data_IF_787608333026
#
_entry.id   IF_787608333026
#
_cell.length_a   1.000
_cell.length_b   1.000
_cell.length_c   1.000
_cell.angle_alpha   90.00
_cell.angle_beta   90.00
_cell.angle_gamma   90.00
#
_symmetry.space_group_name_H-M   'P 1'
#
loop_
_entity.id
_entity.type
_entity.pdbx_description
1 polymer ?
#
# COMPACT_ATOMS: atom_id res chain seq x y z
N UNK A 1 -17.18 -17.75 -48.59
CA UNK A 1 -16.36 -18.60 -47.80
C UNK A 1 -15.10 -18.15 -46.75
N UNK A 2 -14.31 -17.94 -47.92
CA UNK A 2 -13.21 -17.35 -47.10
C UNK A 2 -12.99 -15.81 -46.76
N UNK A 3 -13.89 -14.87 -47.09
CA UNK A 3 -13.89 -13.91 -45.96
C UNK A 3 -14.78 -14.36 -44.30
N UNK A 4 -15.75 -15.19 -44.92
CA UNK A 4 -15.87 -15.41 -43.24
C UNK A 4 -15.59 -15.98 -41.91
N UNK A 5 -14.46 -16.73 -43.08
CA UNK A 5 -13.30 -17.54 -42.04
C UNK A 5 -12.21 -16.29 -41.40
N UNK A 6 -11.85 -15.36 -42.71
CA UNK A 6 -11.27 -14.41 -42.56
C UNK A 6 -12.02 -13.39 -41.22
N UNK A 7 -13.38 -12.76 -41.10
CA UNK A 7 -13.53 -12.28 -39.85
C UNK A 7 -14.02 -13.59 -38.51
N UNK A 8 -14.36 -14.34 -39.16
CA UNK A 8 -14.31 -15.34 -37.88
C UNK A 8 -12.59 -15.09 -36.88
N UNK A 9 -11.58 -15.47 -37.79
CA UNK A 9 -9.84 -15.62 -37.10
C UNK A 9 -9.84 -14.16 -36.40
N UNK A 10 -10.56 -13.05 -37.34
CA UNK A 10 -9.86 -11.90 -36.38
C UNK A 10 -10.74 -11.67 -35.05
N UNK A 11 -12.19 -11.63 -35.07
CA UNK A 11 -12.99 -12.06 -34.13
C UNK A 11 -12.31 -12.53 -32.92
N UNK A 12 -11.79 -13.90 -32.93
CA UNK A 12 -11.37 -14.71 -31.98
C UNK A 12 -10.02 -14.24 -31.81
N UNK A 13 -9.06 -13.90 -32.49
CA UNK A 13 -8.12 -12.94 -32.26
C UNK A 13 -8.51 -11.74 -31.30
N UNK A 14 -9.46 -10.57 -31.93
CA UNK A 14 -9.43 -9.66 -30.90
C UNK A 14 -10.09 -10.27 -29.54
N UNK A 15 -10.75 -11.07 -29.45
CA UNK A 15 -11.45 -12.00 -27.99
C UNK A 15 -10.35 -12.05 -26.59
N UNK A 16 -9.62 -13.12 -27.44
CA UNK A 16 -7.80 -13.06 -27.24
C UNK A 16 -7.11 -12.73 -26.72
N UNK A 17 -6.66 -11.21 -27.80
CA UNK A 17 -6.32 -9.78 -27.21
C UNK A 17 -6.94 -9.32 -25.55
N UNK A 18 -8.31 -9.20 -25.76
CA UNK A 18 -8.62 -8.39 -24.59
C UNK A 18 -8.78 -9.38 -23.65
N UNK A 19 -8.39 -10.55 -23.56
CA UNK A 19 -9.19 -11.33 -22.47
C UNK A 19 -7.20 -11.59 -21.43
N UNK A 20 -6.61 -11.34 -22.74
CA UNK A 20 -4.85 -11.41 -22.72
C UNK A 20 -4.44 -10.09 -21.45
N UNK A 21 -5.00 -8.84 -20.93
CA UNK A 21 -4.84 -8.11 -20.16
C UNK A 21 -5.75 -8.06 -18.57
N UNK A 22 -6.09 -9.32 -18.58
CA UNK A 22 -6.31 -9.53 -17.05
C UNK A 22 -4.68 -9.46 -16.28
N UNK A 23 -4.28 -8.65 -15.69
CA UNK A 23 -3.25 -8.78 -15.20
C UNK A 23 -3.87 -8.46 -13.61
N UNK A 24 -4.18 -9.38 -12.66
CA UNK A 24 -5.10 -9.25 -11.82
C UNK A 24 -3.53 -9.17 -10.79
N UNK A 25 -2.93 -7.97 -10.76
CA UNK A 25 -1.95 -7.62 -9.25
C UNK A 25 -2.61 -8.40 -8.38
N UNK A 26 -2.46 -9.65 -7.99
CA UNK A 26 -2.92 -9.99 -6.91
C UNK A 26 -1.71 -9.55 -5.63
N UNK A 27 -1.88 -8.69 -5.46
CA UNK A 27 -0.57 -8.20 -4.32
C UNK A 27 -1.41 -7.54 -3.33
N UNK A 28 -0.75 -7.76 -2.03
CA UNK A 28 -1.10 -7.13 -0.70
C UNK A 28 -2.13 -7.19 -0.15
N UNK A 29 -2.99 -7.85 0.27
CA UNK A 29 -3.55 -7.77 1.36
C UNK A 29 -2.87 -7.96 3.02
N UNK A 30 -1.37 -7.61 2.71
CA UNK A 30 -0.59 -7.64 4.01
C UNK A 30 -0.65 -6.21 4.83
N UNK A 31 -2.05 -5.90 5.10
CA UNK A 31 -2.45 -4.20 5.15
C UNK A 31 -2.27 -4.39 6.82
N UNK A 32 -2.04 -5.16 7.96
CA UNK A 32 -2.64 -5.25 9.31
C UNK A 32 -1.37 -5.80 10.07
N UNK A 33 0.02 -6.00 9.80
CA UNK A 33 0.84 -6.78 10.27
C UNK A 33 0.72 -5.95 11.81
N UNK A 34 0.69 -6.72 13.28
CA UNK A 34 0.13 -5.79 14.62
C UNK A 34 1.99 -5.67 14.80
N UNK A 35 1.46 -4.26 15.08
CA UNK A 35 2.63 -3.31 15.71
C UNK A 35 3.09 -4.18 16.92
N UNK A 36 4.22 -4.54 16.87
CA UNK A 36 5.09 -5.58 18.28
C UNK A 36 5.62 -4.33 18.97
N UNK A 37 5.42 -3.36 19.85
CA UNK A 37 6.54 -2.51 20.60
C UNK A 37 6.03 -2.71 22.55
N UNK A 38 7.10 -2.61 23.18
CA UNK A 38 7.19 -2.53 24.39
C UNK A 38 6.38 -1.09 25.07
N UNK A 39 5.74 -1.60 25.76
CA UNK A 39 5.28 -0.46 26.95
C UNK A 39 6.46 0.34 27.79
N UNK A 40 6.99 1.24 26.65
CA UNK A 40 8.36 2.10 27.15
C UNK A 40 7.45 3.18 27.35
N UNK A 41 7.23 4.21 28.00
CA UNK A 41 7.20 5.61 28.53
C UNK A 41 8.12 6.63 28.00
N UNK A 42 8.62 6.88 26.33
CA UNK A 42 9.92 7.77 26.36
C UNK A 42 8.87 8.44 24.73
N UNK A 43 8.70 9.81 25.76
CA UNK A 43 7.66 10.44 24.55
C UNK A 43 8.33 11.05 23.54
N UNK A 44 7.68 10.66 22.23
CA UNK A 44 8.32 11.78 21.10
C UNK A 44 7.45 12.75 20.67
N UNK A 45 8.26 14.04 19.70
CA UNK A 45 6.64 14.71 19.31
C UNK A 45 7.10 14.15 17.47
N UNK A 46 6.25 14.42 17.11
CA UNK A 46 6.06 13.93 15.09
C UNK A 46 6.07 15.59 14.82
N UNK A 47 6.05 15.27 13.39
CA UNK A 47 5.29 16.17 12.49
C UNK A 47 4.51 17.09 12.50
N UNK A 48 3.59 16.15 12.74
CA UNK A 48 1.91 16.45 13.05
C UNK A 48 1.61 16.84 13.90
N UNK A 49 2.75 17.18 15.13
CA UNK A 49 2.31 17.72 16.23
C UNK A 49 1.43 16.67 17.49
N UNK A 50 1.78 15.15 16.94
CA UNK A 50 0.78 14.36 17.44
C UNK A 50 2.69 13.54 18.47
N UNK A 51 2.10 13.40 20.06
CA UNK A 51 3.08 13.14 20.72
C UNK A 51 2.90 11.65 20.63
N UNK A 52 3.51 10.86 20.90
CA UNK A 52 3.62 9.11 20.51
C UNK A 52 4.44 8.77 21.64
N UNK A 53 3.97 7.93 22.33
CA UNK A 53 4.42 7.19 23.51
C UNK A 53 5.79 6.62 23.79
N UNK A 54 6.18 6.45 22.51
CA UNK A 54 7.73 6.28 22.72
C UNK A 54 7.97 5.61 20.53
N UNK A 55 9.31 5.82 20.37
CA UNK A 55 9.66 5.51 19.37
C UNK A 55 9.18 4.57 18.08
N UNK A 56 9.11 3.30 19.00
CA UNK A 56 8.74 2.33 18.33
C UNK A 56 7.12 2.46 17.67
N UNK A 57 6.38 3.25 18.81
CA UNK A 57 4.72 3.37 18.54
C UNK A 57 5.32 4.56 17.31
N UNK A 58 6.02 5.58 17.27
CA UNK A 58 5.75 6.98 16.42
C UNK A 58 6.25 5.72 14.73
N UNK A 59 7.21 4.78 15.07
CA UNK A 59 7.86 4.26 13.70
C UNK A 59 6.20 3.18 13.16
N UNK A 60 5.76 2.70 14.17
CA UNK A 60 4.36 2.02 13.48
C UNK A 60 3.87 2.85 12.96
N UNK A 61 3.71 4.07 13.41
CA UNK A 61 2.47 4.98 13.15
C UNK A 61 2.46 5.53 11.61
N UNK A 62 3.71 5.99 11.31
CA UNK A 62 4.69 6.04 10.20
C UNK A 62 4.42 5.22 9.20
N UNK A 63 5.11 4.33 8.99
CA UNK A 63 4.51 2.76 8.28
C UNK A 63 3.49 2.82 8.22
N UNK A 64 2.19 2.76 8.71
CA UNK A 64 0.70 2.55 8.58
C UNK A 64 0.38 3.82 7.59
N UNK A 65 0.91 4.92 8.23
CA UNK A 65 0.84 6.14 6.88
C UNK A 65 1.67 6.42 5.58
N UNK A 66 3.07 5.82 5.38
CA UNK A 66 3.23 5.10 4.25
C UNK A 66 2.68 4.71 3.24
N UNK A 67 2.13 3.87 3.80
CA UNK A 67 1.03 2.79 3.06
C UNK A 67 -0.20 3.15 2.49
N UNK A 68 -0.41 4.62 3.33
CA UNK A 68 -1.82 5.19 2.75
C UNK A 68 -0.94 6.45 1.83
N UNK A 69 -0.09 6.27 1.34
CA UNK A 69 1.12 7.45 0.33
C UNK A 69 1.22 8.81 1.51
N UNK A 70 1.03 8.52 2.82
CA UNK A 70 1.66 9.66 3.82
C UNK A 70 2.57 9.92 4.52
N UNK A 71 3.56 10.17 4.75
CA UNK A 71 4.43 10.77 5.66
C UNK A 71 4.54 11.76 6.32
N UNK A 72 5.04 11.14 7.91
CA UNK A 72 5.22 12.16 8.96
C UNK A 72 7.06 11.80 9.48
N UNK A 73 7.17 12.70 9.81
CA UNK A 73 8.92 12.85 10.74
C UNK A 73 9.03 13.43 11.72
N UNK A 74 10.01 13.01 12.69
CA UNK A 74 10.37 13.07 14.28
C UNK A 74 10.66 14.84 13.98
N UNK A 75 10.10 15.52 14.99
CA UNK A 75 10.12 16.96 15.45
C UNK A 75 11.08 16.91 16.50
N UNK A 76 11.17 16.46 17.26
CA UNK A 76 11.81 16.55 18.61
C UNK A 76 11.62 15.17 19.83
N UNK A 77 12.58 15.03 20.51
CA UNK A 77 12.18 14.06 21.50
C UNK A 77 11.58 14.96 22.73
N UNK A 78 10.73 13.97 23.67
CA UNK A 78 9.42 14.63 24.28
C UNK A 78 7.98 14.95 23.88
N UNK A 79 7.18 15.39 24.99
CA UNK A 79 6.18 15.44 24.16
C UNK A 79 6.06 16.64 23.36
N UNK A 80 5.26 16.77 22.25
CA UNK A 80 4.75 18.20 22.01
C UNK A 80 3.23 19.06 23.02
#
# INVERSE_FOLDING_TARGET
>A
MKVFVVFTLVLMAILALVSADIRVAADEKEADAPCKCARILDPVCATDSQTYPNSCEFLCAQKKLARKGRSIGLAHAGRC
#
